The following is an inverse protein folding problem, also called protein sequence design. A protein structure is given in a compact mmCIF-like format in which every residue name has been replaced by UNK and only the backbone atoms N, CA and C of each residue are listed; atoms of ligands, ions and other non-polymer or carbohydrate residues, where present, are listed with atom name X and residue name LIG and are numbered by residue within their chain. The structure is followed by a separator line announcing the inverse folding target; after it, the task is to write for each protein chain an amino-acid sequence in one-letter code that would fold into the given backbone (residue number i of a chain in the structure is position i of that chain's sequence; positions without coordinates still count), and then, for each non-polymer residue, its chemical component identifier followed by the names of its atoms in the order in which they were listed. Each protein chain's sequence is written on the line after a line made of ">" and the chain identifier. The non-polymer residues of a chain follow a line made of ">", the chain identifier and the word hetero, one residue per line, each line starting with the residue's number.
data_IF_692668469802
#
_entry.id   IF_692668469802
#
_cell.length_a   1.000
_cell.length_b   1.000
_cell.length_c   1.000
_cell.angle_alpha   90.00
_cell.angle_beta   90.00
_cell.angle_gamma   90.00
#
_symmetry.space_group_name_H-M   'P 1'
#
loop_
_entity.id
_entity.type
_entity.pdbx_description
1 polymer ?
#
# COMPACT_ATOMS: atom_id res chain seq x y z
N UNK A 1 -13.04 -36.77 -49.28
CA UNK A 1 -11.56 -36.24 -48.76
C UNK A 1 -10.91 -34.96 -49.42
N UNK A 2 -10.52 -35.46 -50.87
CA UNK A 2 -9.43 -34.32 -51.30
C UNK A 2 -10.32 -32.84 -51.11
N UNK A 3 -11.66 -32.37 -51.51
CA UNK A 3 -11.76 -30.92 -51.14
C UNK A 3 -12.22 -30.54 -50.25
N UNK A 4 -12.17 -31.05 -49.21
CA UNK A 4 -12.34 -30.88 -47.41
C UNK A 4 -11.00 -30.20 -47.46
N UNK A 5 -9.81 -31.82 -47.71
CA UNK A 5 -8.61 -31.28 -47.59
C UNK A 5 -8.01 -29.51 -48.33
N UNK A 6 -8.48 -29.47 -49.24
CA UNK A 6 -8.15 -28.24 -49.94
C UNK A 6 -9.17 -27.16 -49.29
N UNK A 7 -10.21 -27.00 -48.98
CA UNK A 7 -10.86 -25.82 -48.31
C UNK A 7 -10.02 -25.53 -46.85
N UNK A 8 -9.89 -26.58 -46.34
CA UNK A 8 -9.63 -26.50 -45.47
C UNK A 8 -7.82 -25.98 -45.18
N UNK A 9 -6.83 -26.45 -46.32
CA UNK A 9 -5.72 -25.35 -46.54
C UNK A 9 -5.80 -24.35 -47.21
N UNK A 10 -6.95 -23.82 -47.57
CA UNK A 10 -7.14 -22.67 -48.31
C UNK A 10 -7.20 -21.43 -46.75
N UNK A 11 -7.99 -22.14 -46.33
CA UNK A 11 -8.59 -21.20 -45.08
C UNK A 11 -7.49 -20.95 -44.12
N UNK A 12 -7.07 -22.00 -44.02
CA UNK A 12 -5.38 -22.16 -43.12
C UNK A 12 -4.62 -20.86 -43.45
N UNK A 13 -4.15 -20.41 -44.93
CA UNK A 13 -3.77 -19.89 -45.69
C UNK A 13 -3.91 -18.42 -45.54
N UNK A 14 -5.79 -18.73 -45.49
CA UNK A 14 -6.07 -17.10 -45.49
C UNK A 14 -5.82 -16.53 -44.02
N UNK A 15 -6.19 -17.17 -43.23
CA UNK A 15 -6.17 -17.03 -41.98
C UNK A 15 -4.24 -16.43 -41.32
N UNK A 16 -3.56 -17.08 -42.09
CA UNK A 16 -2.18 -16.94 -42.21
C UNK A 16 -1.40 -15.33 -42.18
N UNK A 17 -2.66 -15.74 -43.42
CA UNK A 17 -2.29 -14.41 -44.42
C UNK A 17 -2.66 -13.02 -43.77
N UNK A 18 -4.05 -13.28 -43.21
CA UNK A 18 -4.47 -11.99 -42.31
C UNK A 18 -3.53 -12.08 -40.27
N UNK A 19 -3.66 -12.83 -40.59
CA UNK A 19 -2.42 -12.53 -39.11
C UNK A 19 -1.09 -12.13 -38.99
N UNK A 20 -0.38 -12.68 -40.50
CA UNK A 20 1.02 -12.00 -40.66
C UNK A 20 0.77 -10.36 -41.05
N UNK A 21 -0.13 -10.34 -41.58
CA UNK A 21 -0.69 -8.74 -41.85
C UNK A 21 -0.87 -8.06 -41.13
N UNK A 22 -1.90 -8.24 -40.31
CA UNK A 22 -2.30 -7.34 -39.02
C UNK A 22 -0.63 -7.40 -37.96
N UNK A 23 0.23 -8.17 -37.70
CA UNK A 23 1.29 -8.45 -36.93
C UNK A 23 2.34 -7.58 -37.67
N UNK A 24 2.74 -7.79 -39.04
CA UNK A 24 3.14 -6.70 -39.37
C UNK A 24 3.18 -5.62 -39.57
N UNK A 25 1.47 -5.03 -39.41
CA UNK A 25 1.08 -3.53 -39.15
C UNK A 25 1.04 -2.61 -37.66
N UNK A 26 0.98 -4.04 -36.93
CA UNK A 26 0.90 -3.81 -35.48
C UNK A 26 3.10 -3.34 -35.12
N UNK A 27 3.76 -4.07 -35.53
CA UNK A 27 4.94 -3.94 -35.61
C UNK A 27 5.61 -2.54 -35.78
N UNK A 28 4.98 -2.40 -37.06
CA UNK A 28 4.90 -0.85 -37.91
C UNK A 28 4.13 0.46 -37.02
N UNK A 29 3.47 0.27 -36.42
CA UNK A 29 2.62 1.55 -35.50
C UNK A 29 3.31 0.91 -34.50
N UNK A 30 3.31 0.11 -33.35
CA UNK A 30 4.03 -0.25 -32.35
C UNK A 30 5.71 0.44 -32.32
N UNK A 31 6.61 0.56 -33.79
CA UNK A 31 7.71 1.08 -33.75
C UNK A 31 7.02 2.88 -34.32
N UNK A 32 6.45 3.13 -34.74
CA UNK A 32 6.47 4.42 -35.11
C UNK A 32 5.70 4.94 -33.62
N UNK A 33 5.05 4.34 -32.78
CA UNK A 33 4.64 5.05 -31.44
C UNK A 33 5.51 5.19 -30.51
N UNK A 34 6.53 4.68 -30.42
CA UNK A 34 7.84 4.23 -29.71
C UNK A 34 8.68 5.22 -29.70
N UNK A 35 8.97 6.34 -31.19
CA UNK A 35 9.22 7.00 -31.64
C UNK A 35 8.49 7.99 -31.87
N UNK A 36 7.31 8.51 -31.61
CA UNK A 36 6.42 9.57 -31.35
C UNK A 36 6.26 9.95 -29.77
N UNK A 37 6.57 10.26 -28.90
CA UNK A 37 6.31 10.76 -27.55
C UNK A 37 7.07 10.18 -27.02
N UNK A 38 8.02 10.83 -25.97
CA UNK A 38 7.32 11.77 -24.96
C UNK A 38 8.72 12.94 -25.47
N UNK A 39 8.20 13.83 -25.05
CA UNK A 39 9.63 15.28 -25.11
C UNK A 39 10.20 15.88 -23.89
N UNK A 40 9.67 15.26 -22.98
CA UNK A 40 10.12 15.61 -21.48
C UNK A 40 10.69 14.53 -21.16
N UNK A 41 12.37 14.49 -21.22
CA UNK A 41 13.51 13.71 -20.66
C UNK A 41 13.54 13.97 -19.39
N UNK A 42 14.38 13.07 -18.83
CA UNK A 42 14.83 12.91 -17.14
C UNK A 42 16.42 13.38 -17.50
N UNK A 43 16.95 13.93 -16.61
CA UNK A 43 18.67 14.74 -16.52
C UNK A 43 19.18 13.47 -16.31
N UNK A 44 18.85 12.02 -16.41
CA UNK A 44 19.46 11.05 -15.21
C UNK A 44 18.98 10.26 -16.69
N UNK A 45 20.43 9.85 -17.59
CA UNK A 45 20.47 8.33 -18.61
C UNK A 45 19.93 7.00 -18.08
N UNK A 46 19.77 6.93 -17.05
CA UNK A 46 19.34 5.43 -16.42
C UNK A 46 17.96 6.02 -16.50
N UNK A 47 17.10 6.93 -15.99
CA UNK A 47 16.23 6.76 -15.63
C UNK A 47 15.11 6.70 -17.04
N UNK A 48 15.86 7.81 -18.62
CA UNK A 48 15.80 7.49 -19.45
C UNK A 48 15.32 6.46 -19.93
N UNK A 49 16.53 5.54 -19.92
CA UNK A 49 16.38 3.99 -20.28
C UNK A 49 15.39 3.36 -19.93
N UNK A 50 15.28 3.63 -18.49
CA UNK A 50 13.54 2.80 -18.19
C UNK A 50 12.40 3.46 -18.93
N UNK A 51 12.43 4.64 -19.06
CA UNK A 51 11.25 5.29 -19.86
C UNK A 51 10.60 4.76 -21.40
N UNK A 52 12.31 4.49 -21.92
CA UNK A 52 12.45 4.30 -23.30
C UNK A 52 11.99 2.48 -23.05
N UNK A 53 12.45 1.79 -22.31
CA UNK A 53 11.91 0.21 -22.20
C UNK A 53 10.75 0.21 -22.22
N UNK A 54 9.65 1.11 -20.94
CA UNK A 54 8.26 1.03 -20.14
C UNK A 54 7.58 1.22 -22.17
N UNK A 55 7.99 1.88 -23.01
CA UNK A 55 7.35 2.52 -23.73
C UNK A 55 7.76 1.41 -25.38
N UNK A 56 8.88 0.86 -25.74
CA UNK A 56 9.28 0.01 -26.50
C UNK A 56 8.68 -0.99 -26.54
N UNK A 57 8.23 -1.44 -24.51
CA UNK A 57 7.58 -2.80 -25.01
C UNK A 57 5.89 -2.93 -24.61
N UNK A 58 5.49 -1.74 -24.86
CA UNK A 58 4.02 -1.23 -24.90
C UNK A 58 3.40 -1.27 -23.80
N UNK A 59 4.15 -1.31 -21.98
CA UNK A 59 3.14 -1.19 -20.65
C UNK A 59 2.19 -0.15 -20.81
N UNK A 60 2.17 1.25 -21.46
CA UNK A 60 1.41 2.02 -21.30
C UNK A 60 0.03 1.47 -22.27
N UNK A 61 -0.17 0.54 -23.28
CA UNK A 61 -1.12 -0.04 -23.43
C UNK A 61 -2.40 -0.24 -22.74
N UNK A 62 -1.75 -1.11 -21.37
CA UNK A 62 -2.54 -1.45 -20.88
C UNK A 62 -2.63 -0.43 -19.48
N UNK A 63 -1.59 0.36 -19.20
CA UNK A 63 -1.02 0.69 -18.04
C UNK A 63 -1.31 2.08 -17.86
N UNK A 64 -1.67 3.19 -18.82
CA UNK A 64 -2.20 4.29 -19.04
C UNK A 64 -3.46 3.87 -19.58
N UNK A 65 -4.70 5.32 -19.18
CA UNK A 65 -5.68 5.79 -19.65
C UNK A 65 -5.50 6.53 -20.96
N UNK A 66 -4.49 7.32 -21.39
CA UNK A 66 -3.99 8.28 -22.35
C UNK A 66 -3.19 7.36 -23.69
N UNK A 67 -3.41 6.04 -23.65
CA UNK A 67 -2.54 5.29 -24.84
C UNK A 67 -3.57 5.56 -25.91
N UNK A 68 -2.76 5.53 -27.42
CA UNK A 68 -3.37 5.72 -28.68
C UNK A 68 -3.26 4.17 -29.05
N UNK A 69 -4.84 3.80 -29.21
CA UNK A 69 -5.39 1.99 -29.81
C UNK A 69 -4.70 1.79 -30.69
N UNK A 70 -4.60 1.49 -31.69
CA UNK A 70 -4.56 0.79 -32.83
C UNK A 70 -5.90 0.95 -33.74
N UNK A 71 -6.40 0.91 -35.14
CA UNK A 71 -7.43 1.11 -35.29
C UNK A 71 -8.42 -0.65 -35.74
N UNK A 72 -7.75 -1.64 -35.30
CA UNK A 72 -8.46 -2.50 -34.95
C UNK A 72 -9.09 -2.93 -33.44
N UNK A 73 -8.54 -2.42 -32.49
CA UNK A 73 -8.80 -1.66 -31.18
C UNK A 73 -11.03 -1.63 -31.46
N UNK A 74 -11.17 -0.41 -32.31
CA UNK A 74 -12.63 -0.26 -32.79
C UNK A 74 -13.32 -1.76 -33.16
N UNK A 75 -13.08 -3.07 -33.71
CA UNK A 75 -13.45 -4.01 -34.11
C UNK A 75 -14.40 -4.49 -33.09
N UNK A 76 -15.41 -4.88 -33.13
CA UNK A 76 -16.09 -5.76 -32.01
C UNK A 76 -15.39 -6.53 -30.74
N UNK A 77 -14.94 -7.89 -31.59
CA UNK A 77 -13.94 -8.86 -30.87
C UNK A 77 -13.01 -8.29 -29.85
N UNK A 78 -12.23 -7.36 -30.95
CA UNK A 78 -10.89 -6.93 -30.82
C UNK A 78 -11.03 -5.76 -29.34
N UNK A 79 -12.13 -4.87 -29.73
CA UNK A 79 -12.35 -4.25 -28.76
C UNK A 79 -12.60 -4.49 -27.53
N UNK A 80 -13.54 -5.65 -27.06
CA UNK A 80 -14.05 -6.26 -25.86
C UNK A 80 -12.82 -6.73 -25.42
N UNK A 81 -11.90 -7.56 -25.68
CA UNK A 81 -10.75 -8.19 -25.26
C UNK A 81 -9.67 -6.47 -24.99
N UNK A 82 -9.36 -6.32 -25.84
CA UNK A 82 -8.47 -4.89 -25.80
C UNK A 82 -9.27 -3.82 -24.09
N UNK A 83 -10.38 -3.82 -24.33
CA UNK A 83 -11.04 -2.89 -22.72
C UNK A 83 -10.84 -3.95 -21.81
N UNK A 84 -11.04 -4.94 -21.24
CA UNK A 84 -10.85 -6.25 -20.83
C UNK A 84 -9.29 -6.07 -20.13
N UNK A 85 -8.64 -6.28 -21.07
CA UNK A 85 -6.69 -6.22 -20.84
C UNK A 85 -6.30 -4.51 -19.87
N UNK A 86 -6.99 -3.74 -20.85
CA UNK A 86 -6.68 -2.32 -20.58
C UNK A 86 -7.03 -1.87 -19.38
N UNK A 87 -8.55 -2.42 -18.82
CA UNK A 87 -9.22 -1.95 -17.49
C UNK A 87 -8.52 -2.58 -16.26
N UNK A 88 -8.37 -3.90 -16.59
CA UNK A 88 -7.38 -5.05 -15.95
C UNK A 88 -5.99 -4.52 -15.28
N UNK A 89 -5.35 -3.78 -16.74
CA UNK A 89 -3.95 -3.51 -16.42
C UNK A 89 -3.86 -2.22 -16.07
N UNK A 90 -4.64 -1.24 -15.86
CA UNK A 90 -4.96 -0.58 -15.52
C UNK A 90 -5.53 -0.08 -13.95
N UNK A 91 -6.64 -1.22 -13.35
CA UNK A 91 -7.00 -1.06 -12.40
C UNK A 91 -5.69 -2.01 -11.52
N UNK A 92 -5.00 -2.99 -11.66
CA UNK A 92 -3.65 -3.46 -11.25
C UNK A 92 -2.35 -2.43 -10.94
N UNK A 93 -2.33 -1.37 -12.02
CA UNK A 93 -0.58 -0.93 -11.97
C UNK A 93 -1.06 0.06 -12.83
N UNK A 94 -0.70 1.78 -12.33
CA UNK A 94 -0.91 3.00 -13.03
C UNK A 94 0.89 2.91 -13.06
N UNK A 95 0.94 3.09 -14.52
CA UNK A 95 2.36 3.80 -14.75
C UNK A 95 2.86 4.82 -15.26
N UNK A 96 1.67 5.92 -14.74
CA UNK A 96 1.65 7.29 -15.16
C UNK A 96 2.34 8.06 -13.99
N UNK A 97 2.55 7.44 -12.60
CA UNK A 97 2.99 7.75 -11.31
C UNK A 97 4.40 7.29 -11.24
N UNK A 98 4.68 6.10 -11.88
CA UNK A 98 6.37 5.85 -12.32
C UNK A 98 6.79 7.03 -13.20
N UNK A 99 6.16 7.15 -14.03
CA UNK A 99 6.85 8.06 -15.40
C UNK A 99 6.86 8.94 -14.52
N UNK A 100 5.68 9.78 -13.94
CA UNK A 100 6.25 11.43 -13.67
C UNK A 100 7.49 11.57 -12.23
N UNK A 101 7.33 10.08 -11.88
CA UNK A 101 8.56 10.23 -10.82
C UNK A 101 10.22 10.39 -11.56
N UNK A 102 9.88 9.35 -12.83
CA UNK A 102 11.04 9.30 -13.45
C UNK A 102 11.95 10.48 -14.36
N UNK A 103 10.95 11.29 -14.63
CA UNK A 103 10.91 12.21 -15.44
C UNK A 103 10.93 13.84 -14.51
N UNK A 104 10.70 13.73 -13.07
CA UNK A 104 11.25 14.50 -11.82
C UNK A 104 12.24 14.01 -11.33
N UNK A 105 13.22 12.98 -11.79
CA UNK A 105 14.06 12.65 -11.08
C UNK A 105 13.73 12.18 -9.72
N UNK A 106 12.89 12.23 -9.36
CA UNK A 106 12.27 11.23 -7.95
C UNK A 106 12.14 9.98 -7.87
N UNK A 107 12.76 9.12 -6.47
CA UNK A 107 12.75 8.20 -6.47
C UNK A 107 11.46 7.07 -6.59
N UNK A 108 10.99 6.02 -7.43
CA UNK A 108 9.70 5.82 -7.69
C UNK A 108 9.12 4.78 -6.60
N UNK A 109 7.88 5.11 -6.13
CA UNK A 109 7.43 4.21 -4.77
C UNK A 109 7.72 2.99 -4.97
N UNK A 110 8.18 2.56 -3.47
CA UNK A 110 8.46 0.83 -3.58
C UNK A 110 7.35 0.21 -3.60
N UNK A 111 5.78 0.74 -3.48
CA UNK A 111 5.01 -0.35 -3.90
C UNK A 111 5.04 -0.71 -5.58
N UNK A 112 5.56 0.55 -6.68
CA UNK A 112 5.79 0.37 -8.08
C UNK A 112 7.14 -0.48 -8.14
N UNK A 113 7.75 0.17 -7.94
CA UNK A 113 9.17 -1.10 -7.35
C UNK A 113 8.91 -2.78 -7.12
N UNK A 114 8.39 -2.81 -6.49
CA UNK A 114 7.64 -4.36 -5.63
C UNK A 114 6.80 -5.13 -6.89
N UNK A 115 6.23 -4.33 -7.61
CA UNK A 115 4.85 -4.58 -8.39
C UNK A 115 5.77 -4.82 -9.91
N UNK A 116 6.92 -4.10 -10.46
CA UNK A 116 7.55 -4.30 -12.00
C UNK A 116 8.59 -5.78 -11.48
N UNK A 117 9.18 -5.39 -10.30
CA UNK A 117 10.35 -6.70 -9.75
C UNK A 117 9.18 -7.72 -9.85
N UNK A 118 8.28 -8.07 -9.32
CA UNK A 118 7.83 -9.10 -9.83
C UNK A 118 7.17 -9.56 -10.87
N UNK A 119 6.40 -8.59 -11.40
CA UNK A 119 6.34 -9.45 -13.12
C UNK A 119 7.80 -9.83 -13.74
N UNK A 120 8.38 -9.05 -13.64
CA UNK A 120 9.87 -9.38 -14.35
C UNK A 120 10.34 -10.48 -13.72
N UNK A 121 10.27 -10.97 -12.39
CA UNK A 121 10.68 -12.38 -11.86
C UNK A 121 10.25 -13.18 -12.55
N UNK A 122 8.87 -13.19 -12.48
CA UNK A 122 7.91 -14.50 -12.58
C UNK A 122 7.63 -14.22 -14.01
N UNK A 123 8.33 -13.59 -15.41
CA UNK A 123 7.64 -13.27 -16.29
C UNK A 123 6.40 -13.63 -16.88
N UNK A 124 5.66 -12.87 -16.23
CA UNK A 124 3.97 -12.66 -16.20
C UNK A 124 4.08 -11.46 -17.49
N UNK A 125 4.64 -10.82 -17.40
CA UNK A 125 4.34 -9.38 -18.24
C UNK A 125 5.80 -9.38 -19.37
N UNK A 126 5.00 -8.82 -20.44
CA UNK A 126 4.11 -8.49 -21.20
C UNK A 126 3.30 -10.13 -21.37
N UNK A 127 1.52 -10.01 -21.39
CA UNK A 127 1.04 -11.26 -21.32
C UNK A 127 0.94 -12.22 -22.56
N UNK A 128 0.90 -13.30 -22.22
CA UNK A 128 0.92 -13.85 -23.77
C UNK A 128 0.42 -13.48 -25.01
N UNK A 129 -1.07 -13.18 -24.71
CA UNK A 129 -2.33 -12.81 -25.40
C UNK A 129 -1.37 -11.31 -26.49
N UNK A 130 -1.13 -10.33 -25.59
CA UNK A 130 -0.30 -8.89 -25.58
C UNK A 130 0.57 -9.27 -27.05
N UNK A 131 1.95 -10.59 -26.86
CA UNK A 131 3.04 -10.83 -27.23
C UNK A 131 2.27 -11.62 -28.21
N UNK A 132 1.52 -12.33 -28.49
CA UNK A 132 0.63 -13.30 -29.88
C UNK A 132 0.79 -11.96 -30.96
N UNK A 133 0.07 -10.87 -30.52
CA UNK A 133 0.24 -9.82 -31.86
C UNK A 133 1.41 -9.03 -31.94
N UNK A 134 2.04 -8.45 -30.49
CA UNK A 134 2.64 -7.71 -30.44
C UNK A 134 3.99 -8.16 -29.62
N UNK A 135 4.76 -9.32 -30.96
CA UNK A 135 6.08 -9.95 -30.36
C UNK A 135 6.97 -9.05 -30.44
N UNK A 136 7.51 -8.16 -30.83
CA UNK A 136 8.50 -7.10 -30.44
C UNK A 136 8.87 -6.37 -29.33
N UNK A 137 7.77 -5.93 -28.29
CA UNK A 137 7.07 -6.43 -27.03
C UNK A 137 7.51 -7.35 -25.91
N UNK A 138 7.78 -8.80 -26.31
CA UNK A 138 8.52 -9.45 -25.87
C UNK A 138 9.80 -8.68 -24.87
N UNK A 139 10.10 -9.17 -24.07
CA UNK A 139 11.04 -8.82 -22.59
C UNK A 139 12.36 -9.68 -22.40
N UNK A 140 13.42 -9.72 -23.28
CA UNK A 140 14.32 -10.61 -23.02
C UNK A 140 15.19 -10.60 -22.16
N UNK A 141 16.07 -11.78 -21.79
CA UNK A 141 16.24 -12.29 -20.40
C UNK A 141 17.50 -10.52 -20.23
N UNK A 142 18.39 -9.82 -21.06
CA UNK A 142 18.78 -9.03 -20.70
C UNK A 142 18.41 -7.57 -20.51
N UNK A 143 17.41 -6.89 -20.76
CA UNK A 143 16.47 -6.12 -20.31
C UNK A 143 15.53 -6.18 -18.81
N UNK A 144 15.32 -7.78 -18.92
CA UNK A 144 15.00 -8.26 -17.77
C UNK A 144 16.22 -8.03 -16.50
N UNK A 145 17.38 -8.53 -16.71
CA UNK A 145 18.41 -8.29 -15.85
C UNK A 145 18.65 -6.52 -16.03
N UNK A 146 18.49 -5.76 -16.48
CA UNK A 146 18.71 -4.32 -16.77
C UNK A 146 17.45 -4.04 -15.56
N UNK A 147 16.41 -3.79 -15.74
CA UNK A 147 15.15 -3.42 -15.02
C UNK A 147 15.59 -4.12 -13.36
N UNK A 148 15.87 -5.69 -13.30
CA UNK A 148 15.97 -6.08 -11.97
C UNK A 148 17.09 -5.03 -11.10
N UNK A 149 18.16 -5.03 -11.84
CA UNK A 149 19.49 -4.18 -11.54
C UNK A 149 19.30 -2.82 -11.25
N UNK A 150 18.56 -2.35 -12.07
CA UNK A 150 18.34 -0.64 -11.58
C UNK A 150 16.96 -0.95 -10.58
N UNK A 151 15.82 -1.46 -10.24
CA UNK A 151 15.11 -1.80 -8.97
C UNK A 151 16.21 -2.12 -7.93
N UNK A 152 17.06 -2.88 -7.91
CA UNK A 152 18.06 -3.22 -6.94
C UNK A 152 18.67 -1.84 -6.05
N UNK A 153 19.20 -0.91 -7.57
CA UNK A 153 19.30 0.29 -7.45
C UNK A 153 19.10 0.83 -6.86
N UNK A 154 18.00 1.36 -7.34
CA UNK A 154 16.85 2.44 -6.71
C UNK A 154 16.66 1.98 -4.53
N UNK A 155 16.27 0.88 -4.78
CA UNK A 155 16.47 -0.06 -3.17
C UNK A 155 17.37 0.56 -2.36
N UNK A 156 18.70 0.40 -3.22
CA UNK A 156 20.09 0.70 -2.38
C UNK A 156 20.31 1.79 -2.15
N UNK A 157 19.60 2.76 -2.92
CA UNK A 157 19.83 4.28 -2.88
C UNK A 157 18.75 4.61 -2.09
N UNK A 158 17.60 4.68 -2.13
CA UNK A 158 16.74 5.45 -1.38
C UNK A 158 15.72 4.54 -0.24
N UNK A 159 16.31 3.70 -0.12
CA UNK A 159 15.19 2.97 -0.01
C UNK A 159 15.47 1.53 1.69
N UNK A 160 17.16 1.26 1.17
CA UNK A 160 17.31 0.76 2.05
C UNK A 160 18.37 1.49 3.63
N UNK A 161 17.57 0.87 5.17
CA UNK A 161 18.03 1.48 5.99
C UNK A 161 20.15 1.36 6.12
N UNK A 162 20.45 2.32 6.42
CA UNK A 162 21.32 2.09 7.14
C UNK A 162 22.09 0.71 7.98
N UNK A 163 21.19 0.15 9.00
CA UNK A 163 21.37 -1.01 9.67
C UNK A 163 20.79 -1.82 9.29
N UNK A 164 20.19 -2.25 7.91
CA UNK A 164 19.78 -3.09 7.11
C UNK A 164 20.95 -4.22 6.57
N UNK A 165 21.29 -5.53 6.97
CA UNK A 165 22.58 -6.08 6.63
C UNK A 165 22.85 -5.90 4.71
N UNK A 166 23.99 -6.07 4.38
CA UNK A 166 24.46 -6.03 3.22
C UNK A 166 23.17 -6.84 1.78
N UNK A 167 23.01 -8.33 2.56
CA UNK A 167 22.12 -9.41 1.77
C UNK A 167 20.81 -8.83 1.77
N UNK A 168 20.26 -8.44 2.79
CA UNK A 168 18.87 -8.06 2.33
C UNK A 168 18.72 -6.70 2.13
N UNK A 169 19.45 -5.84 1.47
CA UNK A 169 19.36 -4.34 1.08
C UNK A 169 18.62 -4.58 0.03
N UNK A 170 18.82 -5.04 -0.82
CA UNK A 170 17.64 -5.28 -1.98
C UNK A 170 16.16 -6.07 -1.60
N UNK A 171 15.80 -6.29 -0.47
CA UNK A 171 14.16 -7.24 -0.05
C UNK A 171 13.34 -6.09 0.11
N UNK A 172 11.94 -6.38 -0.23
CA UNK A 172 11.11 -5.64 -0.66
C UNK A 172 10.59 -4.85 0.72
N UNK A 173 11.31 -4.56 1.83
CA UNK A 173 10.78 -4.82 3.18
C UNK A 173 12.05 -4.06 3.95
N UNK A 174 11.77 -3.45 4.90
CA UNK A 174 13.19 -2.88 5.43
C UNK A 174 12.73 -2.42 7.16
N UNK A 175 13.77 -2.97 7.67
CA UNK A 175 13.65 -2.73 9.53
C UNK A 175 13.28 -2.06 9.82
N UNK A 176 11.74 -1.90 11.09
CA UNK A 176 11.86 -0.54 11.37
C UNK A 176 13.22 0.23 12.31
N UNK A 177 12.90 1.53 11.99
CA UNK A 177 14.44 2.34 12.78
C UNK A 177 13.99 2.02 14.09
N UNK A 178 15.12 1.67 14.91
CA UNK A 178 15.38 1.53 16.49
C UNK A 178 14.65 3.08 16.95
N UNK A 179 14.73 4.08 16.55
CA UNK A 179 14.25 5.19 17.44
C UNK A 179 13.84 6.20 15.69
N UNK A 180 13.05 7.48 16.26
CA UNK A 180 12.68 8.36 15.52
C UNK A 180 12.94 9.77 16.15
N UNK A 181 13.48 10.70 15.73
CA UNK A 181 13.69 12.23 16.93
C UNK A 181 12.55 12.66 16.88
N UNK A 182 12.75 12.94 18.18
CA UNK A 182 11.03 13.60 18.36
C UNK A 182 11.68 14.52 19.52
N UNK A 183 10.97 15.54 19.88
CA UNK A 183 10.88 16.88 21.04
C UNK A 183 10.30 16.37 22.17
N UNK A 184 11.26 16.09 23.02
CA UNK A 184 10.45 15.20 24.12
C UNK A 184 9.42 16.03 25.09
N UNK A 185 9.48 17.27 24.92
CA UNK A 185 8.41 18.03 25.28
C UNK A 185 7.51 18.15 25.00
N UNK A 186 7.29 18.13 23.66
CA UNK A 186 6.05 17.98 23.34
C UNK A 186 5.16 16.06 23.48
N UNK A 187 6.37 15.38 23.53
CA UNK A 187 6.05 13.84 23.44
C UNK A 187 5.35 13.84 24.88
N UNK A 188 5.96 14.38 25.92
CA UNK A 188 5.24 14.55 27.76
C UNK A 188 4.16 14.98 27.17
N UNK A 189 3.62 16.15 26.60
CA UNK A 189 2.73 16.42 26.60
C UNK A 189 1.42 15.86 25.87
N UNK A 190 1.76 15.47 24.92
CA UNK A 190 1.01 14.14 24.04
C UNK A 190 0.56 13.15 24.23
N UNK A 191 1.37 12.69 25.12
CA UNK A 191 1.37 11.35 26.00
C UNK A 191 0.12 11.34 26.94
N UNK A 192 0.32 12.72 27.51
CA UNK A 192 -1.23 13.26 28.70
C UNK A 192 -1.95 13.25 27.73
N UNK A 193 -2.41 14.18 26.58
CA UNK A 193 -3.40 14.32 25.88
C UNK A 193 -4.10 13.34 25.33
N UNK A 194 -2.92 12.06 24.97
CA UNK A 194 -3.63 11.07 24.37
C UNK A 194 -4.64 10.29 25.11
N UNK A 195 -4.24 10.36 26.46
CA UNK A 195 -5.06 9.71 27.24
C UNK A 195 -5.99 10.59 28.41
N UNK A 196 -6.08 11.64 27.81
CA UNK A 196 -7.32 12.46 28.51
C UNK A 196 -8.53 12.47 27.88
N UNK A 197 -9.17 12.19 28.64
CA UNK A 197 -10.62 11.87 28.07
C UNK A 197 -11.30 12.81 28.39
N UNK A 198 -11.14 14.46 28.57
CA UNK A 198 -11.46 15.19 28.36
C UNK A 198 -11.60 16.12 26.94
N UNK A 199 -10.89 15.60 26.32
CA UNK A 199 -10.29 15.62 24.75
C UNK A 199 -12.16 15.18 24.04
N UNK A 200 -13.18 14.15 24.36
CA UNK A 200 -14.41 13.76 24.10
C UNK A 200 -15.24 14.55 24.71
N UNK A 201 -16.58 14.95 24.10
CA UNK A 201 -17.42 16.39 24.70
C UNK A 201 -18.45 15.66 26.01
N UNK A 202 -18.30 14.74 26.01
CA UNK A 202 -18.22 14.02 27.70
C UNK A 202 -17.93 13.82 28.91
N UNK A 203 -16.62 14.00 28.19
CA UNK A 203 -14.95 13.65 29.11
C UNK A 203 -14.75 12.11 29.62
N UNK A 204 -15.59 11.45 28.89
CA UNK A 204 -15.32 9.94 28.96
C UNK A 204 -14.28 9.09 28.10
N UNK A 205 -13.87 9.63 26.71
CA UNK A 205 -13.25 8.91 25.93
C UNK A 205 -12.02 9.52 25.42
N UNK A 206 -10.81 8.96 25.56
CA UNK A 206 -9.19 9.56 24.92
C UNK A 206 -9.19 8.69 23.77
N UNK A 207 -7.83 8.93 22.82
CA UNK A 207 -7.69 8.26 21.99
C UNK A 207 -7.19 6.67 22.45
N UNK A 208 -6.85 6.32 23.89
CA UNK A 208 -6.18 5.64 23.97
C UNK A 208 -7.24 4.32 24.74
N UNK A 209 -8.33 4.89 24.52
CA UNK A 209 -9.94 3.97 24.43
C UNK A 209 -9.79 3.32 23.29
N UNK A 210 -9.88 3.62 22.31
CA UNK A 210 -9.79 3.19 20.89
C UNK A 210 -8.61 2.23 20.74
N UNK A 211 -7.54 2.70 20.91
CA UNK A 211 -6.21 2.43 20.64
C UNK A 211 -5.11 2.18 21.77
N UNK A 212 -5.61 1.27 22.79
CA UNK A 212 -4.90 1.09 23.75
C UNK A 212 -3.34 0.25 23.33
N UNK A 213 -2.67 0.75 23.91
CA UNK A 213 -1.19 0.60 24.02
C UNK A 213 -0.67 -0.63 24.18
N UNK A 214 -1.60 -1.36 25.36
CA UNK A 214 -1.16 -2.72 26.00
C UNK A 214 -2.09 -3.61 24.99
N UNK A 215 -2.83 -3.41 23.99
CA UNK A 215 -3.54 -4.13 23.39
C UNK A 215 -3.44 -3.95 21.59
N UNK A 216 -1.86 -3.54 21.37
CA UNK A 216 -1.64 -3.36 19.79
C UNK A 216 -2.34 -2.08 19.49
N UNK A 217 -2.27 -1.78 19.97
CA UNK A 217 -2.52 0.15 19.59
C UNK A 217 -3.77 -0.20 19.18
N UNK A 218 -4.74 -0.86 19.24
CA UNK A 218 -6.67 -1.39 18.83
C UNK A 218 -7.49 -1.49 19.93
N UNK A 219 -8.50 -1.50 19.65
CA UNK A 219 -9.71 -1.85 20.77
C UNK A 219 -9.99 -3.39 20.42
N UNK A 220 -9.79 -3.99 19.58
CA UNK A 220 -10.15 -5.16 19.83
C UNK A 220 -11.72 -5.67 19.13
N UNK A 221 -12.37 -4.49 18.51
CA UNK A 221 -13.86 -4.59 18.14
C UNK A 221 -13.75 -4.87 16.55
N UNK A 222 -14.95 -5.24 16.14
CA UNK A 222 -15.21 -4.92 14.84
C UNK A 222 -14.97 -3.54 14.29
N UNK A 223 -15.61 -2.78 15.16
CA UNK A 223 -15.50 -1.68 14.76
C UNK A 223 -16.19 -0.05 16.14
N UNK A 224 -15.41 0.79 16.61
CA UNK A 224 -14.91 1.31 17.57
C UNK A 224 -16.50 1.98 18.16
N UNK A 225 -16.50 1.79 19.50
CA UNK A 225 -17.62 2.37 20.15
C UNK A 225 -17.25 3.92 20.72
N UNK A 226 -17.87 4.99 20.33
CA UNK A 226 -18.01 6.45 20.53
C UNK A 226 -18.61 6.82 21.89
N UNK A 227 -18.63 8.08 21.96
CA UNK A 227 -19.68 8.95 23.09
C UNK A 227 -21.19 8.12 22.83
N UNK A 228 -21.79 8.12 24.32
CA UNK A 228 -23.20 7.56 24.58
C UNK A 228 -23.42 5.95 23.75
N UNK A 229 -22.24 5.58 23.53
CA UNK A 229 -22.46 4.01 22.86
C UNK A 229 -22.45 3.99 21.53
N UNK A 230 -22.26 5.20 20.36
CA UNK A 230 -22.41 5.24 18.95
C UNK A 230 -21.16 4.04 18.35
N UNK A 231 -21.94 3.52 17.82
CA UNK A 231 -21.03 2.18 16.89
C UNK A 231 -20.40 3.05 15.37
N UNK A 232 -18.95 3.18 14.92
CA UNK A 232 -18.22 3.66 13.94
C UNK A 232 -18.57 2.42 13.10
N UNK A 233 -18.12 2.98 11.41
CA UNK A 233 -18.55 2.41 10.47
C UNK A 233 -17.65 1.32 10.28
N UNK A 234 -16.24 1.76 11.04
CA UNK A 234 -14.91 0.89 9.94
C UNK A 234 -13.77 0.50 11.48
N UNK A 235 -13.40 -0.30 11.15
CA UNK A 235 -12.12 -0.94 12.36
C UNK A 235 -11.65 -0.21 12.35
N UNK A 236 -10.66 0.27 13.96
CA UNK A 236 -9.92 1.10 14.38
C UNK A 236 -8.28 0.29 14.17
N UNK A 237 -7.44 1.11 13.04
CA UNK A 237 -6.74 0.66 12.93
C UNK A 237 -5.19 1.01 13.50
N UNK A 238 -4.19 0.34 14.00
CA UNK A 238 -3.66 0.74 14.93
C UNK A 238 -2.49 2.17 14.93
N UNK A 239 -2.43 2.53 16.10
CA UNK A 239 -1.21 3.49 16.03
C UNK A 239 -0.20 3.19 15.84
N UNK A 240 0.78 1.63 16.28
CA UNK A 240 1.72 1.49 16.15
C UNK A 240 2.21 1.52 14.70
N UNK A 241 3.59 2.27 14.76
CA UNK A 241 4.08 2.19 13.22
C UNK A 241 3.06 3.39 12.47
N UNK A 242 2.54 4.32 12.98
CA UNK A 242 1.79 4.80 12.23
C UNK A 242 2.35 6.10 11.17
N UNK A 243 3.02 6.46 11.83
CA UNK A 243 4.00 7.72 11.12
C UNK A 243 4.70 7.31 9.91
N UNK A 244 5.10 5.91 9.30
CA UNK A 244 5.34 5.30 8.30
C UNK A 244 4.19 5.58 7.73
N UNK A 245 2.64 5.61 7.79
CA UNK A 245 2.16 5.77 6.48
C UNK A 245 2.56 7.09 5.44
N UNK A 246 2.07 6.91 4.15
CA UNK A 246 1.79 8.05 3.14
C UNK A 246 0.36 8.56 3.66
N UNK A 247 -0.40 8.61 4.34
CA UNK A 247 -1.31 9.10 4.66
C UNK A 247 -2.19 8.38 5.76
N UNK A 248 -2.84 9.22 6.50
CA UNK A 248 -3.69 8.11 7.43
C UNK A 248 -5.22 7.78 7.45
N UNK A 249 -5.37 7.19 8.15
CA UNK A 249 -6.71 6.68 7.96
C UNK A 249 -7.22 5.44 6.81
N UNK A 250 -7.91 5.29 6.35
CA UNK A 250 -8.10 3.64 5.28
C UNK A 250 -8.21 4.09 4.25
N UNK A 251 -9.22 5.24 4.17
CA UNK A 251 -9.57 6.43 2.95
C UNK A 251 -8.02 6.77 2.45
N UNK A 252 -6.95 7.55 3.28
CA UNK A 252 -6.30 8.67 3.27
C UNK A 252 -6.46 9.84 2.90
N UNK A 253 -7.56 10.09 4.12
CA UNK A 253 -8.41 11.57 3.69
C UNK A 253 -7.46 12.82 4.66
N UNK A 254 -6.52 11.75 5.68
CA UNK A 254 -5.72 12.92 6.66
C UNK A 254 -4.21 12.60 5.42
N UNK A 255 -3.62 13.75 5.83
CA UNK A 255 -2.23 13.72 4.97
C UNK A 255 -0.64 13.64 6.88
N UNK A 256 -1.49 13.81 7.11
CA UNK A 256 -0.01 13.47 8.75
C UNK A 256 -1.26 13.26 9.75
N UNK A 257 -0.38 12.88 10.76
CA UNK A 257 -0.45 12.55 12.34
C UNK A 257 -1.34 13.26 13.13
N UNK A 258 -0.93 14.58 12.70
CA UNK A 258 -1.79 15.79 13.26
C UNK A 258 -2.93 15.97 12.72
N UNK A 259 -2.89 16.03 11.36
CA UNK A 259 -4.51 16.13 10.52
C UNK A 259 -4.91 14.79 11.34
N UNK A 260 -4.82 13.78 11.34
CA UNK A 260 -5.35 12.87 11.81
C UNK A 260 -6.19 13.05 13.53
N UNK A 261 -5.02 13.65 14.01
CA UNK A 261 -5.46 13.55 15.55
C UNK A 261 -6.66 14.87 15.97
N UNK A 262 -6.75 15.34 14.65
CA UNK A 262 -7.88 16.78 14.60
C UNK A 262 -9.17 15.88 14.32
N UNK A 263 -9.70 14.88 13.56
CA UNK A 263 -10.78 14.45 13.02
C UNK A 263 -11.37 13.52 14.46
N UNK A 264 -11.01 12.71 15.02
CA UNK A 264 -11.66 12.15 16.09
C UNK A 264 -12.34 12.65 17.11
N UNK A 265 -11.33 14.21 17.79
CA UNK A 265 -12.33 14.73 18.93
C UNK A 265 -13.62 15.42 17.87
N UNK A 266 -13.86 15.28 17.14
CA UNK A 266 -14.87 16.47 16.92
C UNK A 266 -16.08 15.21 15.55
N UNK A 267 -15.64 14.15 16.19
CA UNK A 267 -16.24 13.01 14.82
C UNK A 267 -17.87 12.77 16.07
N UNK A 268 -18.99 13.11 15.68
CA UNK A 268 -20.09 12.97 16.61
C UNK A 268 -20.58 11.42 16.95
N UNK A 269 -19.53 10.49 16.46
CA UNK A 269 -19.81 8.92 16.75
C UNK A 269 -18.39 8.19 17.34
N UNK A 270 -17.35 9.12 16.98
CA UNK A 270 -16.46 8.90 18.05
C UNK A 270 -16.78 9.51 19.44
N UNK A 271 -15.64 10.60 19.45
CA UNK A 271 -15.12 11.83 20.82
C UNK A 271 -16.45 12.82 21.16
N UNK A 272 -17.14 12.96 20.11
CA UNK A 272 -18.18 14.02 19.96
C UNK A 272 -18.03 15.11 20.82
N UNK A 273 -17.14 16.00 20.85
CA UNK A 273 -16.57 17.61 20.99
C UNK A 273 -17.30 18.15 20.45
N UNK A 274 -17.81 19.29 20.60
CA UNK A 274 -18.63 19.89 19.42
C UNK A 274 -17.41 20.99 18.75
N UNK A 275 -16.66 21.80 19.15
CA UNK A 275 -15.72 22.46 18.64
C UNK A 275 -14.02 22.17 19.95
N UNK A 276 -12.86 23.11 19.31
CA UNK A 276 -11.68 23.15 20.19
C UNK A 276 -12.04 23.94 21.41
N UNK A 277 -13.25 25.04 20.67
CA UNK A 277 -13.22 25.92 22.32
C UNK A 277 -13.59 24.80 23.58
N UNK A 278 -14.83 24.05 23.48
CA UNK A 278 -15.13 23.01 24.54
C UNK A 278 -14.13 22.29 25.01
N UNK A 279 -13.48 21.60 23.59
CA UNK A 279 -11.98 21.12 24.40
C UNK A 279 -11.20 22.18 25.62
N UNK A 280 -10.89 22.96 24.86
CA UNK A 280 -10.12 24.33 25.78
C UNK A 280 -10.65 24.18 26.86
N UNK A 281 -11.48 24.54 26.87
CA UNK A 281 -12.39 25.15 27.96
C UNK A 281 -12.56 24.24 29.25
N UNK A 282 -12.03 23.08 28.77
CA UNK A 282 -12.32 21.60 30.08
C UNK A 282 -10.85 21.87 30.22
N UNK A 283 -10.08 21.60 29.14
CA UNK A 283 -8.69 21.66 29.71
C UNK A 283 -7.91 22.81 30.42
N UNK A 284 -8.29 24.24 30.12
CA UNK A 284 -7.62 25.51 30.69
C UNK A 284 -8.36 25.57 32.43
N UNK A 285 -9.46 24.44 32.50
CA UNK A 285 -9.51 24.00 34.23
C UNK A 285 -8.42 23.52 34.87
N UNK A 286 -7.47 22.94 34.27
CA UNK A 286 -6.23 22.19 35.23
C UNK A 286 -5.28 23.32 35.03
N UNK A 287 -5.19 23.55 35.98
CA UNK A 287 -3.98 24.58 35.92
C UNK A 287 -2.26 24.57 35.80
N UNK A 288 -2.27 23.09 36.22
CA UNK A 288 -0.88 22.41 35.65
C UNK A 288 -0.58 21.76 34.73
N UNK A 289 -1.93 21.67 33.87
CA UNK A 289 -1.97 21.06 32.77
C UNK A 289 -1.30 22.23 31.78
N UNK A 290 -2.01 23.61 31.68
CA UNK A 290 -2.21 25.04 31.46
C UNK A 290 -0.72 25.26 31.63
N UNK A 291 -0.14 25.24 32.80
CA UNK A 291 1.73 26.06 32.46
C UNK A 291 2.22 24.77 31.98
N UNK A 292 2.37 23.40 32.25
CA UNK A 292 3.34 22.32 31.43
C UNK A 292 2.83 22.88 29.66
N UNK A 293 1.71 22.97 29.18
CA UNK A 293 1.34 23.52 27.82
C UNK A 293 1.81 24.81 27.82
N UNK A 294 1.94 25.61 28.49
CA UNK A 294 2.63 26.87 28.18
C UNK A 294 4.12 27.06 27.77
N UNK A 295 4.35 25.96 28.99
CA UNK A 295 6.08 25.98 28.68
C UNK A 295 6.56 24.86 27.64
N UNK A 296 6.03 24.54 26.42
CA UNK A 296 5.83 24.19 24.99
C UNK A 296 5.44 25.17 23.61
N UNK A 297 4.31 25.51 24.40
CA UNK A 297 3.65 26.29 23.29
C UNK A 297 3.19 27.58 23.39
N UNK A 298 3.99 28.13 23.84
CA UNK A 298 3.97 29.95 24.98
C UNK A 298 2.24 30.79 24.00
N UNK A 299 1.93 30.06 23.16
CA UNK A 299 0.86 30.51 22.84
C UNK A 299 -0.47 30.13 23.44
N UNK A 300 0.03 28.90 24.08
CA UNK A 300 -1.34 27.93 24.76
C UNK A 300 -2.38 27.59 23.72
N UNK A 301 -3.22 26.81 24.39
CA UNK A 301 -4.13 25.82 23.54
C UNK A 301 -4.50 26.40 22.36
N UNK A 302 -4.55 25.34 21.84
CA UNK A 302 -4.95 25.60 20.11
C UNK A 302 -5.10 24.26 19.52
N UNK A 303 -6.61 23.74 18.73
CA UNK A 303 -6.70 22.53 18.26
C UNK A 303 -5.24 22.09 17.38
N UNK A 304 -4.65 23.14 16.87
CA UNK A 304 -3.31 23.14 16.10
C UNK A 304 -2.15 22.44 16.76
N UNK A 305 -1.94 23.19 17.96
CA UNK A 305 -0.54 22.97 19.32
C UNK A 305 -1.01 21.62 19.91
N UNK A 306 -2.47 21.27 19.87
CA UNK A 306 -3.01 20.11 21.03
C UNK A 306 -3.17 18.74 19.86
N UNK A 307 -3.07 19.20 18.50
CA UNK A 307 -3.03 17.71 17.71
C UNK A 307 -1.32 17.46 17.29
N UNK A 308 -0.56 18.68 17.53
CA UNK A 308 0.62 18.67 16.99
C UNK A 308 1.31 17.67 18.21
N UNK A 309 1.30 18.15 19.58
CA UNK A 309 1.89 17.25 20.51
C UNK A 309 1.33 16.14 20.43
N UNK A 310 0.35 15.27 20.46
CA UNK A 310 -0.71 14.42 19.97
C UNK A 310 0.40 13.42 18.90
N UNK A 311 0.74 14.24 17.98
CA UNK A 311 1.16 13.77 16.94
C UNK A 311 3.11 13.58 16.98
N UNK A 312 3.46 14.31 17.62
CA UNK A 312 4.90 14.27 18.31
C UNK A 312 4.75 12.90 19.40
N UNK A 313 3.90 12.70 19.94
CA UNK A 313 3.61 11.04 20.99
C UNK A 313 3.91 10.19 20.02
N UNK A 314 3.16 10.18 19.29
CA UNK A 314 2.73 8.56 17.75
C UNK A 314 3.93 8.34 17.38
N UNK A 315 4.58 9.88 17.01
CA UNK A 315 6.28 9.33 16.13
C UNK A 315 6.92 8.46 17.01
N UNK A 316 6.97 8.00 19.03
CA UNK A 316 7.80 7.41 19.92
C UNK A 316 6.94 6.25 19.53
N UNK A 317 5.65 5.72 18.81
CA UNK A 317 4.75 4.61 19.05
C UNK A 317 5.44 3.71 18.02
N UNK A 318 6.81 3.73 17.69
CA UNK A 318 7.14 2.68 16.69
C UNK A 318 7.65 1.39 17.66
N UNK A 319 7.39 0.00 16.64
CA UNK A 319 7.72 -1.45 17.66
C UNK A 319 9.01 -1.80 16.66
N UNK A 320 10.25 -1.71 17.02
CA UNK A 320 11.16 -2.23 16.32
C UNK A 320 11.80 -3.42 16.72
N UNK A 321 12.36 -4.08 16.49
CA UNK A 321 13.33 -5.40 16.82
C UNK A 321 12.07 -6.30 17.26
N UNK A 322 11.58 -6.61 16.38
CA UNK A 322 10.41 -8.13 15.97
C UNK A 322 11.68 -9.05 15.30
N UNK A 323 11.65 -10.68 15.40
CA UNK A 323 12.53 -11.32 14.72
C UNK A 323 12.63 -10.87 13.36
N UNK A 324 11.57 -10.53 12.65
CA UNK A 324 11.97 -10.21 11.32
C UNK A 324 13.03 -9.40 10.94
N UNK A 325 12.94 -8.05 11.82
CA UNK A 325 13.85 -7.16 11.71
C UNK A 325 15.23 -7.31 12.05
N UNK A 326 15.08 -8.48 13.15
CA UNK A 326 16.48 -8.69 13.32
C UNK A 326 17.21 -9.87 12.53
N UNK A 327 16.54 -10.00 11.80
CA UNK A 327 16.87 -10.70 10.34
C UNK A 327 16.78 -9.95 9.25
N UNK A 328 16.35 -8.73 9.14
CA UNK A 328 17.05 -7.92 7.81
C UNK A 328 17.99 -7.07 8.83
N UNK A 329 18.50 -6.97 9.54
CA UNK A 329 19.73 -6.67 10.34
C UNK A 329 20.99 -7.69 9.94
N UNK A 330 20.41 -9.06 9.84
CA UNK A 330 21.57 -10.17 9.61
C UNK A 330 21.37 -11.14 10.61
N UNK A 331 20.89 -11.05 11.81
CA UNK A 331 20.98 -11.98 12.13
C UNK A 331 19.97 -13.58 12.23
N UNK A 332 20.67 -14.06 11.14
CA UNK A 332 19.80 -15.41 10.39
C UNK A 332 19.54 -16.64 11.23
N UNK A 333 19.41 -16.57 12.81
CA UNK A 333 19.29 -17.17 13.56
C UNK A 333 17.38 -16.70 13.86
N UNK A 334 17.33 -15.55 14.38
CA UNK A 334 15.94 -14.84 14.61
C UNK A 334 14.92 -15.42 13.98
N UNK A 335 15.10 -15.61 13.25
CA UNK A 335 13.62 -16.81 12.20
C UNK A 335 13.97 -18.32 11.85
N UNK A 336 13.16 -18.94 12.80
CA UNK A 336 13.01 -20.16 11.93
C UNK A 336 12.80 -20.39 10.48
N UNK A 337 13.36 -22.05 10.12
CA UNK A 337 12.45 -22.35 9.10
C UNK A 337 11.04 -22.34 8.19
N UNK A 338 10.32 -22.01 9.37
CA UNK A 338 9.44 -22.22 8.67
C UNK A 338 9.22 -20.19 8.29
N UNK A 339 9.59 -19.64 9.34
CA UNK A 339 9.12 -18.10 9.15
C UNK A 339 9.94 -18.06 7.73
N UNK A 340 10.77 -17.90 7.52
CA UNK A 340 11.84 -17.87 6.23
C UNK A 340 10.94 -18.29 4.93
N UNK A 341 10.79 -19.79 4.82
CA UNK A 341 9.90 -20.39 4.13
C UNK A 341 8.03 -19.49 3.86
N UNK A 342 7.60 -18.96 5.17
CA UNK A 342 6.33 -18.26 5.26
C UNK A 342 6.83 -17.05 4.52
N UNK A 343 7.65 -16.24 4.45
CA UNK A 343 8.57 -15.36 4.11
C UNK A 343 8.35 -14.88 2.36
N UNK A 344 9.26 -16.73 1.92
CA UNK A 344 9.01 -16.98 0.26
C UNK A 344 7.94 -16.70 -0.06
N UNK A 345 7.07 -17.65 0.57
CA UNK A 345 5.74 -17.67 -0.32
C UNK A 345 4.60 -16.43 0.12
N UNK A 346 5.14 -15.40 1.09
CA UNK A 346 4.61 -14.42 0.93
C UNK A 346 4.88 -13.63 -0.23
N UNK A 347 6.11 -13.31 -1.24
CA UNK A 347 6.87 -12.96 -1.92
C UNK A 347 6.24 -13.56 -3.60
N UNK A 348 6.20 -15.28 -3.18
CA UNK A 348 5.99 -15.99 -4.43
C UNK A 348 4.61 -15.43 -4.58
N UNK A 349 3.49 -15.06 -3.66
CA UNK A 349 2.23 -14.89 -3.83
C UNK A 349 1.92 -13.47 -4.24
N UNK A 350 2.69 -12.40 -4.57
CA UNK A 350 1.97 -11.20 -4.39
C UNK A 350 2.22 -10.14 -3.74
N UNK A 351 2.16 -10.52 -2.12
CA UNK A 351 1.73 -9.79 -1.49
C UNK A 351 2.88 -8.79 -0.86
N UNK A 352 4.02 -8.87 -1.11
CA UNK A 352 4.78 -7.77 -1.07
C UNK A 352 5.23 -6.99 -1.88
N UNK A 353 4.17 -6.79 -3.23
CA UNK A 353 3.76 -5.97 -4.32
C UNK A 353 3.28 -4.68 -3.90
N UNK A 354 2.31 -4.93 -2.43
CA UNK A 354 1.35 -4.26 -2.04
C UNK A 354 1.72 -3.85 -0.40
N UNK A 355 2.68 -5.06 0.48
CA UNK A 355 2.67 -5.02 1.74
C UNK A 355 4.48 -5.06 1.91
N UNK A 356 4.77 -4.00 1.15
CA UNK A 356 5.85 -3.62 1.10
C UNK A 356 6.79 -2.27 1.88
N UNK A 357 8.04 -2.30 1.87
CA UNK A 357 8.54 -0.97 2.76
C UNK A 357 8.97 -1.49 4.25
N UNK A 358 8.82 -0.24 5.22
CA UNK A 358 9.20 -0.19 6.64
C UNK A 358 8.22 -1.13 7.76
N UNK A 359 6.65 -0.82 7.27
CA UNK A 359 5.79 -0.92 7.98
C UNK A 359 4.65 -2.64 7.34
N UNK A 360 5.29 -3.08 5.80
CA UNK A 360 4.98 -3.83 4.87
C UNK A 360 3.06 -3.59 4.78
N UNK A 361 2.91 -2.11 4.16
CA UNK A 361 2.25 -1.67 3.71
C UNK A 361 2.31 -0.30 4.10
N UNK A 362 1.10 0.88 3.90
CA UNK A 362 1.06 2.10 4.28
C UNK A 362 1.34 2.97 2.74
N UNK A 363 2.13 2.66 1.85
CA UNK A 363 2.48 3.45 1.17
C UNK A 363 1.87 3.18 -0.57
N UNK A 364 0.76 2.63 -0.32
CA UNK A 364 -0.33 2.27 -1.49
C UNK A 364 -1.93 2.00 -1.56
N UNK A 365 -2.35 2.72 -2.13
CA UNK A 365 -3.85 2.30 -2.34
C UNK A 365 -4.37 1.41 -3.30
N UNK A 366 -4.81 0.59 -2.65
CA UNK A 366 -5.50 -0.98 -3.72
C UNK A 366 -6.66 -1.14 -3.41
N UNK A 367 -7.29 -1.86 -4.73
CA UNK A 367 -8.51 -2.15 -4.47
C UNK A 367 -8.82 -3.76 -3.99
N UNK A 368 -9.74 -3.69 -3.09
CA UNK A 368 -10.40 -4.73 -2.57
C UNK A 368 -10.68 -5.85 -3.26
N UNK A 369 -10.10 -6.87 -4.33
CA UNK A 369 -10.98 -7.57 -5.22
C UNK A 369 -9.54 -7.60 -6.62
N UNK A 370 -8.66 -7.35 -6.40
CA UNK A 370 -7.53 -7.36 -8.11
C UNK A 370 -8.16 -9.10 -9.28
N UNK A 371 -8.35 -9.72 -8.29
CA UNK A 371 -8.63 -11.05 -9.09
C UNK A 371 -10.09 -11.46 -9.30
N UNK A 372 -10.34 -11.07 -7.82
CA UNK A 372 -12.27 -11.79 -7.57
C UNK A 372 -12.50 -10.38 -6.74
N UNK A 373 -14.35 -10.63 -7.68
CA UNK A 373 -14.62 -9.15 -6.87
C UNK A 373 -14.75 -9.90 -5.39
N UNK A 374 -14.38 -9.11 -4.38
CA UNK A 374 -14.72 -9.30 -2.53
C UNK A 374 -15.96 -9.02 -2.36
N UNK A 375 -16.38 -9.65 -1.69
CA UNK A 375 -17.91 -9.96 -1.22
C UNK A 375 -18.19 -8.96 -0.02
N UNK A 376 -18.39 -7.75 -0.47
CA UNK A 376 -19.04 -6.76 0.81
C UNK A 376 -20.48 -7.10 1.10
N UNK A 377 -21.16 -7.63 0.31
CA UNK A 377 -22.88 -7.67 0.40
C UNK A 377 -23.21 -6.18 0.03
N UNK A 378 -23.77 -5.46 0.68
CA UNK A 378 -24.57 -4.08 0.61
C UNK A 378 -23.00 -2.93 0.75
N UNK A 379 -22.49 -2.49 -0.12
CA UNK A 379 -21.41 -1.15 -0.03
C UNK A 379 -21.79 -0.01 0.64
N UNK A 380 -21.08 0.22 1.74
CA UNK A 380 -21.49 1.14 2.67
C UNK A 380 -20.28 2.77 2.27
N UNK A 381 -20.41 3.34 2.99
CA UNK A 381 -19.45 4.95 2.92
C UNK A 381 -18.25 4.53 2.75
N UNK A 382 -17.58 3.21 3.87
CA UNK A 382 -16.55 3.00 4.22
C UNK A 382 -15.88 2.18 3.25
N UNK A 383 -16.61 1.31 2.52
CA UNK A 383 -15.94 0.51 1.23
C UNK A 383 -15.68 1.13 0.18
N UNK A 384 -16.37 2.35 0.60
CA UNK A 384 -15.93 3.55 -1.09
C UNK A 384 -14.73 3.73 -1.07
N UNK A 385 -14.18 4.01 -0.08
CA UNK A 385 -12.68 4.36 0.27
C UNK A 385 -11.71 5.38 -0.17
N UNK A 386 -10.80 5.10 -0.68
CA UNK A 386 -10.29 6.65 -1.71
C UNK A 386 -10.96 6.97 -2.66
N UNK A 387 -12.19 6.73 -3.37
CA UNK A 387 -13.01 7.78 -3.94
C UNK A 387 -13.35 8.89 -3.11
N UNK A 388 -13.96 8.88 -1.84
CA UNK A 388 -14.24 9.61 -1.12
C UNK A 388 -13.10 10.62 -0.82
N UNK A 389 -11.95 10.50 -0.74
CA UNK A 389 -11.49 11.93 -0.68
C UNK A 389 -11.26 12.19 -2.38
N UNK A 390 -10.74 11.28 -3.44
CA UNK A 390 -10.45 11.96 -4.64
C UNK A 390 -11.38 12.28 -5.69
N UNK A 391 -12.94 11.77 -5.39
CA UNK A 391 -13.85 11.87 -6.39
C UNK A 391 -14.03 11.20 -7.76
N UNK A 392 -12.58 10.07 -7.52
CA UNK A 392 -12.14 9.45 -8.94
C UNK A 392 -12.71 7.91 -8.94
N UNK A 393 -12.80 7.70 -10.19
CA UNK A 393 -13.61 6.30 -10.03
C UNK A 393 -13.14 5.43 -10.16
N UNK A 394 -11.72 5.31 -10.34
CA UNK A 394 -10.49 4.32 -10.60
C UNK A 394 -10.17 3.95 -9.02
N UNK A 395 -10.60 5.17 -7.76
CA UNK A 395 -9.95 4.78 -6.49
C UNK A 395 -11.67 4.21 -6.02
N UNK A 396 -12.81 3.84 -6.74
CA UNK A 396 -13.56 3.27 -5.58
C UNK A 396 -13.19 1.83 -5.48
N UNK A 397 -13.37 1.65 -4.27
CA UNK A 397 -13.10 0.35 -3.22
C UNK A 397 -11.79 0.37 -3.13
N UNK A 398 -10.98 1.02 -3.38
CA UNK A 398 -9.51 1.37 -2.96
C UNK A 398 -9.30 1.91 -1.51
N UNK A 399 -8.50 0.98 -0.87
CA UNK A 399 -8.12 1.22 0.73
C UNK A 399 -6.81 1.60 0.54
N UNK A 400 -6.11 1.92 1.73
CA UNK A 400 -4.92 2.24 2.14
C UNK A 400 -4.22 1.19 2.63
N UNK A 401 -3.38 0.33 2.34
CA UNK A 401 -2.95 -0.94 2.47
C UNK A 401 -2.56 -0.92 3.90
N UNK A 402 -3.51 -1.66 4.81
CA UNK A 402 -2.67 -1.29 6.40
C UNK A 402 -1.09 -2.19 6.29
N UNK A 403 -0.38 -1.47 7.10
CA UNK A 403 1.05 -2.57 7.65
C UNK A 403 0.48 -3.87 8.17
N UNK A 404 1.65 -4.37 7.87
CA UNK A 404 1.53 -6.11 8.89
C UNK A 404 2.23 -5.92 9.90
N UNK A 405 3.09 -4.78 10.36
CA UNK A 405 3.78 -5.25 11.69
C UNK A 405 2.73 -5.07 12.76
N UNK A 406 2.98 -5.93 13.69
CA UNK A 406 1.98 -6.20 15.41
C UNK A 406 0.70 -6.73 14.40
N UNK A 407 0.29 -7.21 13.26
CA UNK A 407 -0.81 -7.96 12.61
C UNK A 407 -1.53 -9.19 13.81
N UNK A 408 -0.36 -9.78 14.11
CA UNK A 408 -1.22 -11.10 14.95
C UNK A 408 -1.71 -10.70 16.28
N UNK A 409 -1.63 -9.58 16.74
CA UNK A 409 -2.39 -8.66 17.78
C UNK A 409 -3.54 -7.28 17.44
N UNK A 410 -3.90 -7.68 16.37
CA UNK A 410 -4.74 -6.61 15.73
C UNK A 410 -6.10 -7.25 15.13
N UNK A 411 -6.51 -8.41 15.88
CA UNK A 411 -7.44 -8.87 15.44
C UNK A 411 -8.80 -8.17 15.73
N UNK A 412 -9.87 -7.74 14.95
CA UNK A 412 -10.09 -8.70 13.73
C UNK A 412 -10.16 -7.56 12.57
N UNK A 413 -9.64 -8.26 11.02
CA UNK A 413 -9.07 -7.97 9.96
C UNK A 413 -10.14 -7.36 9.28
N UNK A 414 -9.76 -6.46 8.32
CA UNK A 414 -10.18 -5.82 7.36
C UNK A 414 -10.87 -4.40 7.90
N UNK A 415 -11.14 -3.29 7.28
CA UNK A 415 -11.82 -2.04 7.23
C UNK A 415 -12.54 -2.18 8.03
N UNK A 416 -13.23 -3.84 7.76
CA UNK A 416 -14.96 -3.96 8.26
C UNK A 416 -14.83 -4.92 9.61
N UNK A 417 -13.97 -5.17 9.64
CA UNK A 417 -13.40 -5.91 11.15
C UNK A 417 -14.42 -7.37 11.13
N UNK A 418 -14.26 -7.54 10.57
CA UNK A 418 -15.57 -8.25 9.55
C UNK A 418 -14.99 -10.47 10.21
N UNK A 419 -13.51 -10.32 9.99
CA UNK A 419 -13.09 -11.37 9.86
C UNK A 419 -11.93 -11.59 11.12
N UNK A 420 -12.20 -12.44 11.66
CA UNK A 420 -11.59 -12.72 13.10
C UNK A 420 -10.51 -13.50 13.48
N UNK A 421 -9.75 -14.30 11.91
CA UNK A 421 -8.41 -14.92 12.18
C UNK A 421 -7.62 -14.42 11.31
N UNK A 422 -6.35 -14.58 11.73
CA UNK A 422 -5.13 -14.41 10.65
C UNK A 422 -5.42 -14.71 9.57
N UNK A 423 -5.13 -16.36 9.57
CA UNK A 423 -5.49 -17.52 8.81
C UNK A 423 -6.87 -17.15 7.69
N UNK A 424 -7.99 -16.80 8.44
CA UNK A 424 -9.23 -16.00 7.51
C UNK A 424 -8.52 -14.76 6.44
N UNK A 425 -7.71 -14.46 7.00
CA UNK A 425 -7.80 -13.03 6.59
C UNK A 425 -6.66 -13.65 4.75
N UNK A 426 -5.55 -13.85 5.16
CA UNK A 426 -4.19 -14.51 4.31
C UNK A 426 -5.37 -15.26 3.34
N UNK A 427 -6.37 -16.53 3.74
CA UNK A 427 -6.94 -17.32 3.07
C UNK A 427 -7.85 -16.06 1.98
N UNK A 428 -8.79 -15.21 2.30
CA UNK A 428 -9.39 -14.15 1.24
C UNK A 428 -8.25 -12.99 0.51
N UNK A 429 -7.06 -13.00 1.54
CA UNK A 429 -6.19 -12.50 0.18
C UNK A 429 -5.46 -13.24 -0.46
N UNK A 430 -5.38 -14.33 -0.22
CA UNK A 430 -4.98 -15.14 -1.69
C UNK A 430 -6.11 -15.50 -2.66
N UNK A 431 -7.41 -15.67 -2.45
CA UNK A 431 -8.48 -15.44 -3.15
C UNK A 431 -8.80 -14.72 -4.01
N UNK A 432 -8.75 -13.01 -3.35
CA UNK A 432 -9.64 -12.42 -4.09
C UNK A 432 -8.55 -11.42 -4.37
N UNK A 433 -7.41 -11.15 -3.96
CA UNK A 433 -6.55 -10.21 -4.54
C UNK A 433 -5.17 -11.06 -5.81
N UNK A 434 -4.84 -12.32 -5.31
CA UNK A 434 -4.31 -13.10 -5.91
C UNK A 434 -4.50 -14.29 -6.76
N UNK A 435 -6.24 -14.61 -6.56
CA UNK A 435 -6.83 -15.63 -7.09
C UNK A 435 -5.98 -17.54 -7.00
N UNK A 436 -5.92 -17.39 -5.83
CA UNK A 436 -5.14 -18.85 -5.29
C UNK A 436 -5.46 -19.37 -4.32
N UNK A 437 -5.60 -20.28 -4.28
CA UNK A 437 -5.77 -21.65 -2.95
C UNK A 437 -4.79 -22.03 -2.63
N UNK A 438 -3.84 -22.11 -0.96
CA UNK A 438 -3.19 -22.39 -1.04
C UNK A 438 -3.00 -24.02 -0.23
N UNK A 439 -2.85 -24.70 0.18
CA UNK A 439 -2.44 -25.99 0.65
C UNK A 439 -2.58 -25.05 2.16
N UNK A 440 -3.09 -25.83 3.38
CA UNK A 440 -2.93 -25.53 4.83
C UNK A 440 -2.17 -24.58 5.20
N UNK A 441 -0.96 -25.95 5.11
CA UNK A 441 0.59 -26.01 5.65
C UNK A 441 1.10 -24.67 4.98
N UNK A 442 1.14 -24.38 3.75
CA UNK A 442 1.86 -23.05 2.99
C UNK A 442 0.87 -21.97 3.98
N UNK A 443 -0.75 -21.91 4.26
CA UNK A 443 -1.07 -20.89 5.29
C UNK A 443 -0.67 -20.88 6.09
N UNK A 444 -0.18 -21.62 6.94
CA UNK A 444 0.07 -21.67 8.04
C UNK A 444 1.70 -21.21 8.49
N UNK A 445 2.56 -21.62 7.44
CA UNK A 445 3.84 -20.67 7.32
C UNK A 445 3.52 -19.20 7.02
N UNK A 446 2.90 -18.90 5.99
CA UNK A 446 2.73 -17.72 5.90
C UNK A 446 2.19 -16.81 7.33
N UNK A 447 1.24 -17.65 8.22
CA UNK A 447 1.02 -16.95 9.75
C UNK A 447 2.12 -16.83 9.80
N UNK A 448 3.09 -17.89 10.65
CA UNK A 448 3.97 -17.94 10.95
C UNK A 448 4.91 -16.76 10.99
N UNK A 449 4.95 -16.62 9.71
CA UNK A 449 5.84 -15.41 8.97
C UNK A 449 5.31 -13.82 9.69
N UNK A 450 3.83 -14.11 9.10
CA UNK A 450 3.09 -12.97 9.91
C UNK A 450 3.37 -12.42 11.91
N UNK A 451 3.38 -13.68 12.25
CA UNK A 451 3.78 -13.77 14.05
C UNK A 451 5.26 -12.99 13.94
N UNK A 452 5.88 -13.10 13.34
CA UNK A 452 7.33 -12.76 13.36
C UNK A 452 7.36 -11.03 13.01
N UNK A 453 6.62 -10.91 13.04
CA UNK A 453 6.28 -9.01 12.40
C UNK A 453 6.02 -8.18 13.56
N UNK A 454 5.85 -8.68 15.00
CA UNK A 454 5.35 -8.46 16.37
C UNK A 454 6.70 -7.71 17.08
N UNK A 455 6.79 -6.30 16.54
CA UNK A 455 7.78 -5.56 17.64
C UNK A 455 7.87 -5.74 18.96
N UNK A 456 8.64 -4.63 19.42
CA UNK A 456 9.07 -4.63 21.21
C UNK A 456 8.49 -2.91 21.00
N UNK A 457 7.29 -2.54 21.73
CA UNK A 457 6.92 -1.08 22.09
C UNK A 457 8.00 -1.22 23.54
N UNK A 458 8.51 -0.01 23.55
CA UNK A 458 8.90 0.66 24.65
C UNK A 458 7.95 1.75 25.16
N UNK A 459 7.03 1.61 26.13
CA UNK A 459 6.74 2.46 26.52
C UNK A 459 7.19 3.50 27.01
N UNK A 460 6.39 4.79 26.90
CA UNK A 460 6.89 6.12 27.46
C UNK A 460 6.82 6.38 28.64
N UNK A 461 7.70 6.69 29.21
CA UNK A 461 8.25 6.57 31.04
C UNK A 461 8.35 8.15 31.12
N UNK A 462 7.21 8.68 31.55
CA UNK A 462 6.77 10.16 31.95
C UNK A 462 8.36 10.62 33.15
N UNK A 463 9.08 11.50 32.99
CA UNK A 463 10.17 11.96 33.86
C UNK A 463 11.09 11.46 33.72
N UNK A 464 11.50 10.27 32.91
CA UNK A 464 12.94 9.60 32.70
C UNK A 464 13.82 10.05 31.38
#
# INVERSE_FOLDING_TARGET
>A
MKIITRLTVIAIAGVAICYFGLSGYVWYHDNQRSKQADVQASTLEENNKVLGFLREKGCDYCHTPSAELPFYSSFPVAKQLMNYDIQLGYKSFNLEAVRAALVADKPVSQSDLNKIEWVMQYETMPPTRYTALHWAGKVSDTERAEILGWIAKQREQYYASNDTATQHRNEPVQPIPESIPTDARKVALGFTLYHDPRISGDSTISCAHCHALNAGGVDGRKTSIGVGGAVGPINAPTVFNSVFNVEQFWDGRAPTLQAQAGGPPLNPIEMASKSWDEIIQKLDKDQQLKQEFIAVYPQGFSGDNITDAIAEFEKTLITPNSPFDKWLRGDEAALTAQQKHGYQLFKDNKCATCHGGIILGGRSFEPLGLKKDFNFGEVTAADIGRMNVTNELRDKLRQKVPGLRNVALTAPYFHRGDVPTLDGAVKLMLRYQVGKELPQEDIDDIVAFLESLNGVYTPYMQGK
#
